data_IF_131221983164
#
_entry.id   IF_131221983164
#
_cell.length_a   1.000
_cell.length_b   1.000
_cell.length_c   1.000
_cell.angle_alpha   90.00
_cell.angle_beta   90.00
_cell.angle_gamma   90.00
#
_symmetry.space_group_name_H-M   'P 1'
#
loop_
_entity.id
_entity.type
_entity.pdbx_description
1 polymer ?
#
# COMPACT_ATOMS: atom_id res chain seq x y z
N UNK A 1 -33.63 -0.96 49.22
CA UNK A 1 -32.89 -0.64 48.49
C UNK A 1 -31.47 -0.51 49.39
N UNK A 2 -30.50 -1.95 49.45
CA UNK A 2 -29.41 -1.86 50.57
C UNK A 2 -28.31 -0.60 50.59
N UNK A 3 -28.14 0.28 51.58
CA UNK A 3 -27.11 1.14 51.74
C UNK A 3 -26.19 0.89 51.39
N UNK A 4 -25.45 -0.70 51.11
CA UNK A 4 -24.17 -0.86 50.80
C UNK A 4 -24.30 -0.99 48.96
N UNK A 5 -25.54 -1.43 48.18
CA UNK A 5 -25.94 -1.35 47.14
C UNK A 5 -25.67 0.36 46.28
N UNK A 6 -25.82 0.64 47.23
CA UNK A 6 -26.02 2.40 46.72
C UNK A 6 -24.47 2.86 46.71
N UNK A 7 -23.64 2.58 48.03
CA UNK A 7 -22.59 3.26 47.96
C UNK A 7 -21.59 2.66 46.90
N UNK A 8 -21.70 1.02 46.32
CA UNK A 8 -21.07 0.75 45.68
C UNK A 8 -21.18 0.88 43.77
N UNK A 9 -22.63 1.41 43.77
CA UNK A 9 -23.16 2.57 42.82
C UNK A 9 -22.54 3.75 42.26
N UNK A 10 -22.50 4.33 43.54
CA UNK A 10 -21.47 5.74 43.53
C UNK A 10 -20.18 5.26 43.20
N UNK A 11 -19.77 4.76 44.07
CA UNK A 11 -18.10 4.49 44.00
C UNK A 11 -18.14 4.01 42.23
N UNK A 12 -18.70 3.52 41.56
CA UNK A 12 -18.46 2.60 40.45
C UNK A 12 -18.50 3.85 39.52
N UNK A 13 -19.57 5.21 39.51
CA UNK A 13 -19.82 5.72 38.80
C UNK A 13 -18.97 7.11 39.24
N UNK A 14 -18.39 7.33 40.27
CA UNK A 14 -17.39 8.11 40.55
C UNK A 14 -15.93 7.81 40.02
N UNK A 15 -15.59 6.61 39.82
CA UNK A 15 -14.90 5.95 38.79
C UNK A 15 -14.60 5.96 37.20
N UNK A 16 -15.47 5.79 37.02
CA UNK A 16 -16.03 6.29 35.55
C UNK A 16 -15.79 8.03 35.19
N UNK A 17 -16.15 8.57 36.28
CA UNK A 17 -15.70 10.02 35.78
C UNK A 17 -14.49 10.54 36.22
N UNK A 18 -13.37 9.84 37.08
CA UNK A 18 -12.65 10.09 37.53
C UNK A 18 -11.67 9.86 36.50
N UNK A 19 -11.85 8.54 35.52
CA UNK A 19 -10.95 8.05 34.41
C UNK A 19 -11.37 8.77 32.98
N UNK A 20 -12.20 9.42 32.86
CA UNK A 20 -12.68 10.25 31.90
C UNK A 20 -11.97 12.23 31.75
N UNK A 21 -11.32 12.36 33.41
CA UNK A 21 -11.05 13.28 33.48
C UNK A 21 -9.53 13.15 34.15
N UNK A 22 -9.23 12.42 33.64
CA UNK A 22 -7.14 12.20 33.40
C UNK A 22 -7.00 13.19 32.27
N UNK A 23 -5.84 14.02 32.46
CA UNK A 23 -5.36 14.48 31.03
C UNK A 23 -4.79 13.57 30.42
N UNK A 24 -5.29 13.29 28.67
CA UNK A 24 -4.98 12.82 28.52
C UNK A 24 -3.03 12.88 27.71
N UNK A 25 -2.37 12.57 28.19
CA UNK A 25 -0.93 12.00 28.59
C UNK A 25 -0.90 11.79 26.86
N UNK A 26 -0.81 12.49 25.33
CA UNK A 26 -0.74 12.63 24.32
C UNK A 26 0.80 11.91 24.27
N UNK A 27 0.99 10.51 24.52
CA UNK A 27 2.70 9.80 24.19
C UNK A 27 2.62 10.47 23.09
N UNK A 28 3.46 11.64 22.69
CA UNK A 28 4.34 11.53 21.45
C UNK A 28 5.54 10.27 20.76
N UNK A 29 4.89 9.73 20.80
CA UNK A 29 5.70 8.56 19.94
C UNK A 29 6.73 9.26 18.81
N UNK A 30 7.42 9.87 18.87
CA UNK A 30 8.08 10.59 17.99
C UNK A 30 8.63 9.36 16.80
N UNK A 31 7.74 9.27 15.41
CA UNK A 31 7.47 8.26 14.73
C UNK A 31 9.02 7.69 13.96
N UNK A 32 9.59 6.72 14.96
CA UNK A 32 10.31 6.15 14.34
C UNK A 32 9.52 5.39 13.11
N UNK A 33 9.39 5.96 11.96
CA UNK A 33 9.11 4.79 10.95
C UNK A 33 10.10 3.76 10.65
N UNK A 34 9.29 2.48 11.35
CA UNK A 34 10.43 1.27 10.68
C UNK A 34 9.32 0.81 9.34
N UNK A 35 10.27 0.74 8.42
CA UNK A 35 9.76 0.33 6.99
C UNK A 35 9.04 0.73 6.44
N UNK A 36 9.32 1.66 5.51
CA UNK A 36 8.51 2.60 5.05
C UNK A 36 9.00 3.75 4.14
N UNK A 37 10.27 3.91 3.99
CA UNK A 37 11.07 5.35 3.03
C UNK A 37 11.70 5.26 2.18
N UNK A 38 11.13 6.01 1.23
CA UNK A 38 11.54 6.08 -0.08
C UNK A 38 12.34 7.13 -0.14
N UNK A 39 13.42 7.33 -1.06
CA UNK A 39 14.73 7.71 -1.23
C UNK A 39 14.79 9.17 -0.65
N UNK A 40 15.21 9.80 0.30
CA UNK A 40 14.73 11.15 0.38
C UNK A 40 16.82 12.02 -0.28
N UNK A 41 17.02 12.85 -1.25
CA UNK A 41 17.90 13.55 -1.14
C UNK A 41 17.48 15.15 -1.04
N UNK A 42 18.39 16.18 -0.80
CA UNK A 42 18.61 17.38 0.13
C UNK A 42 17.85 18.40 -0.67
N UNK A 43 17.11 19.53 -0.13
CA UNK A 43 16.29 20.49 -0.82
C UNK A 43 17.06 21.78 -0.46
N UNK A 44 16.94 22.51 -1.49
CA UNK A 44 17.21 24.02 -1.38
C UNK A 44 16.20 24.65 -2.47
N UNK A 45 15.69 25.72 -1.75
CA UNK A 45 15.04 26.47 -2.35
C UNK A 45 15.52 28.41 -2.18
N UNK A 46 15.15 29.53 -3.03
CA UNK A 46 13.66 29.55 -3.64
C UNK A 46 13.90 30.50 -4.83
N UNK A 47 13.06 30.86 -5.57
CA UNK A 47 12.44 32.24 -6.05
C UNK A 47 12.18 32.83 -7.42
N UNK A 48 11.58 32.31 -8.35
CA UNK A 48 11.08 33.86 -8.98
C UNK A 48 9.81 33.07 -10.23
N UNK A 49 8.88 33.77 -10.03
CA UNK A 49 7.50 34.24 -11.15
C UNK A 49 7.84 33.69 -12.60
N UNK A 50 6.66 32.59 -13.63
CA UNK A 50 6.33 33.28 -14.47
C UNK A 50 5.40 32.20 -15.10
N UNK A 51 4.33 32.46 -15.40
CA UNK A 51 3.10 32.18 -16.87
C UNK A 51 3.08 30.75 -17.57
N UNK A 52 1.56 31.57 -17.15
CA UNK A 52 0.72 29.82 -17.40
C UNK A 52 0.79 29.58 -18.95
N UNK A 53 1.47 28.72 -19.49
CA UNK A 53 0.54 27.90 -20.73
C UNK A 53 0.35 26.78 -20.75
N UNK A 54 -0.82 25.72 -21.16
CA UNK A 54 -1.41 24.76 -20.96
C UNK A 54 -0.58 23.70 -20.36
N UNK A 55 -0.64 23.06 -19.19
CA UNK A 55 0.28 22.23 -18.24
C UNK A 55 -0.32 21.08 -17.64
N UNK A 56 0.14 20.06 -17.65
CA UNK A 56 -0.13 18.30 -17.09
C UNK A 56 1.10 18.09 -17.06
N UNK A 57 2.07 18.89 -16.62
CA UNK A 57 3.55 18.98 -16.26
C UNK A 57 3.45 19.33 -14.56
N UNK A 58 2.66 18.03 -13.59
CA UNK A 58 3.39 17.95 -12.35
C UNK A 58 4.61 17.05 -12.76
N UNK A 59 5.78 17.51 -13.23
CA UNK A 59 6.78 16.61 -13.19
C UNK A 59 7.53 16.81 -11.68
N UNK A 60 7.53 15.98 -11.35
CA UNK A 60 8.42 15.36 -9.95
C UNK A 60 10.03 15.90 -10.61
N UNK A 61 10.48 16.47 -9.44
CA UNK A 61 11.85 16.70 -9.07
C UNK A 61 12.97 15.06 -9.16
N UNK A 62 12.11 14.15 -9.17
CA UNK A 62 12.51 12.94 -9.45
C UNK A 62 12.68 12.28 -10.85
N UNK A 63 11.78 13.07 -11.30
CA UNK A 63 11.37 11.90 -13.06
C UNK A 63 12.66 11.98 -14.07
N UNK A 64 13.08 10.13 -14.27
CA UNK A 64 14.53 10.80 -15.42
C UNK A 64 13.72 11.08 -16.63
N UNK A 65 14.56 12.16 -17.41
CA UNK A 65 14.22 12.95 -18.39
C UNK A 65 14.42 11.36 -19.28
N UNK A 66 13.34 11.44 -20.24
CA UNK A 66 12.99 10.59 -21.49
C UNK A 66 14.19 10.54 -22.38
N UNK A 67 14.69 9.29 -22.64
CA UNK A 67 15.80 9.39 -24.20
C UNK A 67 15.03 9.95 -25.43
N UNK A 68 16.03 10.47 -26.72
CA UNK A 68 14.81 10.79 -27.55
C UNK A 68 14.52 9.93 -28.45
N UNK A 69 14.61 8.84 -28.12
CA UNK A 69 13.41 7.88 -28.74
C UNK A 69 12.75 7.45 -27.72
N UNK A 70 12.39 7.39 -26.68
CA UNK A 70 11.43 7.05 -25.93
C UNK A 70 10.18 8.11 -25.63
N UNK A 71 10.63 9.40 -26.23
CA UNK A 71 9.96 10.60 -26.60
C UNK A 71 9.68 10.77 -27.69
N UNK A 72 9.90 10.60 -28.57
CA UNK A 72 9.73 10.26 -30.11
C UNK A 72 8.24 9.04 -29.82
N UNK A 73 8.54 7.85 -29.38
CA UNK A 73 7.59 6.74 -29.38
C UNK A 73 6.47 7.54 -28.56
N UNK A 74 6.86 8.23 -27.40
CA UNK A 74 5.81 8.22 -26.55
C UNK A 74 4.48 9.49 -27.08
N UNK A 75 5.21 10.49 -28.02
CA UNK A 75 4.16 11.49 -29.00
C UNK A 75 4.05 10.71 -30.10
N UNK A 76 4.41 9.75 -30.94
CA UNK A 76 3.76 8.73 -31.69
C UNK A 76 2.32 8.16 -30.99
N UNK A 77 2.78 7.36 -29.89
CA UNK A 77 1.53 6.69 -29.48
C UNK A 77 0.56 7.80 -29.26
N UNK A 78 0.76 8.61 -28.43
CA UNK A 78 -0.34 9.82 -27.69
C UNK A 78 -1.09 10.22 -28.94
N UNK A 79 -0.64 10.47 -30.33
CA UNK A 79 -1.13 10.59 -31.54
C UNK A 79 -1.54 9.57 -31.79
N UNK A 80 -1.66 8.57 -32.35
CA UNK A 80 -2.47 7.42 -32.57
C UNK A 80 -3.40 7.16 -31.42
N UNK A 81 -3.43 7.05 -30.03
CA UNK A 81 -4.31 6.76 -29.09
C UNK A 81 -5.48 8.02 -29.45
N UNK A 82 -5.15 9.68 -30.05
CA UNK A 82 -6.45 10.28 -29.75
C UNK A 82 -7.06 9.72 -31.28
N UNK A 83 -6.04 9.39 -32.32
CA UNK A 83 -7.13 9.39 -33.57
C UNK A 83 -7.95 8.09 -33.14
N UNK A 84 -7.06 6.87 -32.54
CA UNK A 84 -7.73 5.40 -32.61
C UNK A 84 -9.37 5.59 -32.41
N UNK A 85 -10.37 4.63 -33.41
CA UNK A 85 -11.10 4.26 -32.51
C UNK A 85 -11.07 3.16 -31.88
N UNK A 86 -12.40 2.93 -30.92
CA UNK A 86 -12.27 2.15 -29.51
C UNK A 86 -11.66 0.62 -29.48
N UNK A 87 -11.68 -0.15 -31.01
CA UNK A 87 -11.45 -1.14 -31.21
C UNK A 87 -9.27 -1.34 -31.40
N UNK A 88 -8.71 0.09 -31.79
CA UNK A 88 -7.50 0.17 -31.84
C UNK A 88 -7.12 0.29 -30.71
N UNK A 89 -8.00 1.95 -29.61
CA UNK A 89 -7.20 2.45 -28.72
C UNK A 89 -7.08 1.60 -27.63
N UNK A 90 -7.85 0.18 -27.37
CA UNK A 90 -6.87 -0.31 -26.18
C UNK A 90 -5.54 -1.40 -26.15
N UNK A 91 -5.22 -1.05 -27.84
CA UNK A 91 -3.98 -2.21 -28.20
C UNK A 91 -2.81 -1.24 -27.91
N UNK A 92 -3.31 0.50 -27.99
CA UNK A 92 -2.43 1.23 -28.45
C UNK A 92 -2.49 2.10 -27.06
N UNK A 93 -3.21 2.18 -26.27
CA UNK A 93 -3.36 2.12 -24.53
C UNK A 93 -1.89 1.37 -23.77
N UNK A 94 -2.26 0.05 -24.24
CA UNK A 94 -1.46 -1.00 -23.93
C UNK A 94 0.21 -0.80 -23.51
N UNK A 95 0.03 -0.42 -24.94
CA UNK A 95 1.69 0.22 -25.32
C UNK A 95 2.42 1.61 -24.68
N UNK A 96 1.27 2.43 -24.61
CA UNK A 96 1.19 3.72 -23.97
C UNK A 96 1.47 3.55 -22.46
N UNK A 97 0.63 2.63 -21.62
CA UNK A 97 0.77 2.56 -20.54
C UNK A 97 2.21 2.05 -19.98
N UNK A 98 2.18 0.67 -20.32
CA UNK A 98 3.33 -0.12 -20.41
C UNK A 98 4.84 1.20 -21.02
N UNK A 99 5.20 1.77 -21.70
CA UNK A 99 6.05 2.96 -21.88
C UNK A 99 6.30 3.81 -21.37
N UNK A 100 4.89 4.32 -20.33
CA UNK A 100 4.82 5.15 -19.28
C UNK A 100 5.42 4.44 -18.17
N UNK A 101 4.99 3.11 -17.36
CA UNK A 101 5.36 2.64 -16.31
C UNK A 101 7.13 2.60 -16.68
N UNK A 102 7.66 1.95 -17.83
CA UNK A 102 9.12 1.66 -18.32
C UNK A 102 10.12 3.26 -17.71
N UNK A 103 9.60 4.08 -17.38
CA UNK A 103 10.12 5.71 -17.34
C UNK A 103 9.26 6.24 -16.31
N UNK A 104 8.59 5.22 -15.18
CA UNK A 104 8.28 5.63 -13.86
C UNK A 104 6.92 7.18 -13.57
N UNK A 105 6.52 7.33 -14.95
CA UNK A 105 5.42 8.25 -15.24
C UNK A 105 4.09 7.86 -14.20
N UNK A 106 3.65 7.68 -13.66
CA UNK A 106 2.87 6.46 -13.18
C UNK A 106 1.34 7.36 -12.99
N UNK A 107 1.57 8.26 -12.91
CA UNK A 107 -0.01 9.24 -12.95
C UNK A 107 -0.26 9.10 -14.65
N UNK A 108 0.92 9.59 -15.34
CA UNK A 108 0.43 9.59 -16.95
C UNK A 108 0.11 8.16 -17.49
N UNK A 109 0.46 7.33 -16.83
CA UNK A 109 0.11 5.74 -17.12
C UNK A 109 -1.53 5.73 -16.64
N UNK A 110 -1.97 6.59 -15.31
CA UNK A 110 -3.54 6.49 -15.03
C UNK A 110 -3.97 6.79 -15.77
N UNK A 111 -3.65 8.09 -16.30
CA UNK A 111 -4.40 8.95 -16.85
C UNK A 111 -4.81 8.20 -17.68
N UNK A 112 -4.03 7.88 -19.10
CA UNK A 112 -4.18 6.99 -20.03
C UNK A 112 -5.08 5.53 -19.63
N UNK A 113 -4.84 4.93 -18.80
CA UNK A 113 -6.24 4.34 -18.33
C UNK A 113 -7.72 4.79 -18.11
N UNK A 114 -7.98 5.63 -17.52
CA UNK A 114 -8.63 6.59 -17.59
C UNK A 114 -9.39 6.92 -18.60
N UNK A 115 -8.77 7.05 -19.50
CA UNK A 115 -8.80 8.07 -21.04
C UNK A 115 -9.65 6.95 -21.76
N UNK A 116 -9.10 5.40 -21.90
CA UNK A 116 -8.89 4.39 -22.13
C UNK A 116 -10.68 3.69 -21.93
N UNK A 117 -10.96 3.95 -20.67
CA UNK A 117 -12.00 3.46 -19.69
C UNK A 117 -13.42 4.88 -20.42
N UNK A 118 -12.95 5.79 -21.17
CA UNK A 118 -14.05 7.00 -21.09
C UNK A 118 -14.50 6.16 -22.37
N UNK A 119 -13.74 6.03 -23.48
CA UNK A 119 -14.10 5.57 -24.32
C UNK A 119 -14.80 3.89 -24.65
N UNK A 120 -14.17 3.03 -23.77
CA UNK A 120 -14.47 1.29 -23.71
C UNK A 120 -14.44 0.70 -22.18
N UNK A 121 -15.44 1.19 -21.69
CA UNK A 121 -16.05 0.82 -19.75
C UNK A 121 -16.35 -0.37 -19.85
N UNK A 122 -15.29 -1.40 -20.00
CA UNK A 122 -15.04 -3.07 -20.20
C UNK A 122 -14.46 -3.22 -19.27
N UNK A 123 -14.69 -4.84 -18.14
CA UNK A 123 -14.08 -4.85 -17.21
C UNK A 123 -12.21 -4.77 -16.71
N UNK A 124 -12.14 -5.43 -18.43
CA UNK A 124 -10.66 -5.22 -18.30
C UNK A 124 -10.39 -4.42 -17.95
N UNK A 125 -10.66 -2.89 -18.75
CA UNK A 125 -10.38 -1.12 -18.69
C UNK A 125 -10.82 -1.08 -17.55
N UNK A 126 -11.17 -1.42 -17.04
CA UNK A 126 -11.94 -1.06 -15.41
C UNK A 126 -10.92 -1.33 -14.14
N UNK A 127 -10.37 -2.49 -14.49
CA UNK A 127 -9.52 -3.36 -13.74
C UNK A 127 -8.11 -2.37 -14.22
N UNK A 128 -7.69 -2.51 -15.35
CA UNK A 128 -6.28 -1.61 -15.91
C UNK A 128 -6.23 -0.40 -15.22
N UNK A 129 -7.09 0.57 -14.96
CA UNK A 129 -7.46 1.55 -15.18
C UNK A 129 -7.24 1.71 -12.85
N UNK A 130 -7.83 0.86 -12.48
CA UNK A 130 -7.89 0.51 -10.78
C UNK A 130 -6.23 0.29 -10.70
N UNK A 131 -5.69 -0.81 -11.40
CA UNK A 131 -4.29 -0.77 -11.38
C UNK A 131 -3.38 0.24 -11.23
N UNK A 132 -3.69 0.74 -12.57
CA UNK A 132 -2.44 1.97 -12.84
C UNK A 132 -2.74 3.13 -11.55
N UNK A 133 -4.02 3.48 -11.37
CA UNK A 133 -4.08 4.52 -9.89
C UNK A 133 -3.38 3.74 -9.04
N UNK A 134 -3.38 2.76 -8.58
CA UNK A 134 -3.20 2.15 -7.51
C UNK A 134 -1.23 1.74 -7.39
N UNK A 135 -1.07 2.04 -8.06
CA UNK A 135 0.28 1.74 -8.69
C UNK A 135 0.74 3.61 -8.29
N UNK A 136 0.14 4.42 -8.95
CA UNK A 136 0.71 5.54 -8.95
C UNK A 136 0.17 6.04 -7.40
N UNK A 137 -0.55 5.54 -6.65
CA UNK A 137 -0.95 6.19 -5.00
C UNK A 137 0.02 5.34 -4.38
N UNK A 138 0.80 4.39 -4.53
CA UNK A 138 2.09 3.63 -4.19
C UNK A 138 3.70 4.26 -4.19
N UNK A 139 3.51 5.46 -5.01
CA UNK A 139 4.51 6.25 -5.36
C UNK A 139 4.13 7.39 -5.08
N UNK A 140 3.49 8.01 -4.32
CA UNK A 140 2.64 9.30 -4.25
C UNK A 140 2.97 9.77 -3.06
N UNK A 141 4.21 10.78 -3.11
CA UNK A 141 4.47 11.53 -1.91
C UNK A 141 4.13 12.42 -0.94
N UNK A 142 3.62 13.06 -1.68
CA UNK A 142 1.92 13.86 -1.94
C UNK A 142 0.61 13.78 -1.05
N UNK A 143 -0.05 14.06 0.00
CA UNK A 143 -1.01 13.86 0.56
C UNK A 143 -2.38 13.82 0.06
N UNK A 144 -1.93 15.21 -0.58
CA UNK A 144 -3.48 15.30 -1.36
C UNK A 144 -3.11 14.72 -3.17
N UNK A 145 -2.31 14.41 -3.03
CA UNK A 145 -2.07 13.67 -4.68
C UNK A 145 -2.63 11.93 -3.92
N UNK A 146 -2.09 11.27 -3.18
CA UNK A 146 -2.16 10.29 -2.02
C UNK A 146 -3.71 10.00 -2.12
N UNK A 147 -4.40 10.84 -1.49
CA UNK A 147 -5.37 10.97 -1.30
C UNK A 147 -6.46 10.25 -2.61
N UNK A 148 -6.38 11.78 -3.85
CA UNK A 148 -6.83 11.67 -4.61
C UNK A 148 -6.75 10.45 -5.45
N UNK A 149 -5.52 9.97 -5.96
CA UNK A 149 -5.43 8.64 -6.36
C UNK A 149 -5.98 7.13 -5.60
N UNK A 150 -5.97 7.65 -4.28
CA UNK A 150 -6.03 6.25 -3.48
C UNK A 150 -8.23 6.64 -3.90
N UNK A 151 -8.82 7.54 -3.90
CA UNK A 151 -10.24 7.51 -4.34
C UNK A 151 -10.17 6.96 -5.54
N UNK A 152 -9.58 7.53 -6.71
CA UNK A 152 -9.54 7.12 -7.89
C UNK A 152 -9.54 5.65 -8.06
N UNK A 153 -8.33 5.07 -7.37
CA UNK A 153 -8.14 3.43 -6.95
C UNK A 153 -9.32 2.72 -6.93
N UNK A 154 -9.99 3.28 -5.34
CA UNK A 154 -11.44 2.79 -4.96
C UNK A 154 -12.74 2.73 -5.72
N UNK A 155 -12.68 3.76 -6.82
CA UNK A 155 -13.71 4.11 -7.92
C UNK A 155 -13.66 3.07 -9.22
N UNK A 156 -12.38 3.04 -9.66
CA UNK A 156 -12.45 2.02 -10.99
C UNK A 156 -12.04 0.32 -10.45
N UNK A 157 -11.79 0.27 -9.10
CA UNK A 157 -12.17 -1.26 -8.62
C UNK A 157 -12.87 -1.88 -8.24
N UNK A 158 -13.85 -1.04 -7.72
CA UNK A 158 -15.29 -0.81 -7.39
C UNK A 158 -16.19 -1.23 -8.39
N UNK A 159 -16.39 -0.69 -10.14
CA UNK A 159 -16.51 -0.65 -11.01
C UNK A 159 -16.00 -1.91 -11.81
N UNK A 160 -14.91 -2.48 -11.35
CA UNK A 160 -14.42 -3.82 -11.95
C UNK A 160 -15.19 -4.64 -11.24
N UNK A 161 -14.80 -4.62 -9.75
CA UNK A 161 -15.34 -5.67 -9.01
C UNK A 161 -17.16 -5.74 -8.70
N UNK A 162 -18.16 -5.11 -9.21
CA UNK A 162 -19.10 -4.85 -9.93
C UNK A 162 -19.50 -5.73 -11.13
N UNK A 163 -18.84 -6.14 -11.62
CA UNK A 163 -18.85 -6.65 -13.04
C UNK A 163 -18.12 -8.37 -12.82
N UNK A 164 -17.14 -8.23 -12.16
CA UNK A 164 -16.98 -9.51 -11.56
C UNK A 164 -16.13 -9.66 -9.98
N UNK A 165 -16.97 -10.14 -9.30
CA UNK A 165 -16.45 -10.16 -7.79
C UNK A 165 -15.60 -10.97 -7.60
N UNK A 166 -15.19 -11.83 -8.18
CA UNK A 166 -13.98 -12.47 -8.08
C UNK A 166 -12.33 -12.11 -7.88
N UNK A 167 -12.15 -10.54 -8.66
CA UNK A 167 -11.33 -10.12 -8.98
C UNK A 167 -10.56 -9.61 -7.30
N UNK A 168 -10.10 -10.83 -6.81
CA UNK A 168 -9.61 -10.62 -5.10
C UNK A 168 -8.49 -9.70 -5.32
N UNK A 169 -7.33 -10.30 -6.23
CA UNK A 169 -5.86 -8.87 -6.41
C UNK A 169 -6.42 -7.79 -5.94
N UNK A 170 -7.70 -7.36 -7.14
CA UNK A 170 -8.05 -6.10 -7.15
C UNK A 170 -8.86 -5.46 -6.09
N UNK A 171 -9.87 -6.59 -5.17
CA UNK A 171 -10.06 -5.95 -3.67
C UNK A 171 -9.08 -6.13 -2.58
N UNK A 172 -8.09 -6.86 -2.56
CA UNK A 172 -6.97 -6.59 -1.69
C UNK A 172 -5.86 -5.54 -2.09
N UNK A 173 -6.07 -4.90 -3.61
CA UNK A 173 -5.34 -3.27 -3.52
C UNK A 173 -5.72 -2.29 -3.10
N UNK A 174 -7.61 -2.33 -3.68
CA UNK A 174 -8.48 -1.48 -2.84
C UNK A 174 -8.30 -1.02 -1.59
N UNK A 175 -8.39 -2.60 -0.61
CA UNK A 175 -7.93 -2.58 0.60
C UNK A 175 -6.81 -1.59 1.19
N UNK A 176 -5.79 -1.54 0.90
CA UNK A 176 -4.22 -1.05 1.08
C UNK A 176 -4.77 0.61 0.63
N UNK A 177 -5.41 0.86 0.07
CA UNK A 177 -6.09 2.45 -0.17
C UNK A 177 -6.83 3.02 1.13
N UNK A 178 -7.23 2.11 2.03
CA UNK A 178 -7.78 2.15 3.45
C UNK A 178 -6.83 2.35 4.46
N UNK A 179 -5.66 1.87 4.08
CA UNK A 179 -4.89 1.35 5.36
C UNK A 179 -4.02 3.05 6.31
N UNK A 180 -4.07 4.30 5.49
CA UNK A 180 -3.02 4.78 6.20
C UNK A 180 -4.08 6.10 5.97
N UNK A 181 -5.32 5.81 6.30
CA UNK A 181 -6.58 6.97 6.12
C UNK A 181 -6.65 7.01 7.49
N UNK A 182 -8.19 7.68 7.89
CA UNK A 182 -8.71 7.88 8.76
C UNK A 182 -9.98 6.49 9.41
N UNK A 183 -10.30 5.98 8.16
CA UNK A 183 -10.82 4.53 7.84
C UNK A 183 -10.00 2.73 7.75
N UNK A 184 -9.49 2.98 8.51
CA UNK A 184 -8.18 1.20 8.49
C UNK A 184 -9.15 0.39 8.35
N UNK A 185 -10.19 0.40 9.24
CA UNK A 185 -10.94 -0.63 9.58
C UNK A 185 -11.63 -1.25 8.22
N UNK A 186 -12.47 -0.39 7.14
CA UNK A 186 -12.75 -0.80 5.82
C UNK A 186 -11.66 -1.55 5.03
N UNK A 187 -10.43 -1.56 4.68
CA UNK A 187 -9.45 -1.95 4.30
C UNK A 187 -9.16 -3.40 5.16
N UNK A 188 -8.89 -3.61 6.19
CA UNK A 188 -9.20 -4.58 6.95
C UNK A 188 -10.05 -5.66 6.79
N UNK A 189 -11.83 -5.42 7.03
CA UNK A 189 -12.77 -5.78 6.22
C UNK A 189 -12.83 -6.58 4.86
N UNK A 190 -12.38 -5.77 3.95
CA UNK A 190 -12.02 -6.21 2.80
C UNK A 190 -10.96 -7.22 2.47
N UNK A 191 -10.01 -7.31 2.81
CA UNK A 191 -9.09 -8.37 3.39
C UNK A 191 -9.71 -9.45 4.25
N UNK A 192 -10.40 -9.05 4.87
CA UNK A 192 -10.66 -10.53 5.70
C UNK A 192 -12.13 -10.85 4.23
N UNK A 193 -13.16 -10.37 3.85
CA UNK A 193 -13.32 -11.00 2.51
C UNK A 193 -12.57 -11.74 1.59
N UNK A 194 -11.67 -11.23 1.44
CA UNK A 194 -10.49 -12.18 0.02
C UNK A 194 -10.31 -13.32 0.93
N UNK A 195 -10.04 -13.68 2.04
CA UNK A 195 -9.55 -14.20 2.81
C UNK A 195 -10.47 -15.88 3.05
N UNK A 196 -11.82 -15.02 3.30
CA UNK A 196 -12.87 -15.83 3.21
C UNK A 196 -13.19 -16.29 2.12
N UNK A 197 -13.15 -16.00 0.87
CA UNK A 197 -13.54 -16.67 -0.51
C UNK A 197 -11.93 -17.13 -0.82
N UNK A 198 -10.58 -17.05 -0.64
CA UNK A 198 -9.27 -17.95 -0.84
C UNK A 198 -8.74 -17.57 0.75
N UNK A 199 -8.77 -18.76 1.63
CA UNK A 199 -7.77 -18.65 2.52
C UNK A 199 -6.15 -18.70 2.06
N UNK A 200 -5.92 -19.02 1.38
CA UNK A 200 -4.41 -19.21 0.37
C UNK A 200 -3.99 -17.83 0.05
N UNK A 201 -4.90 -16.73 0.02
CA UNK A 201 -4.46 -15.56 -1.38
C UNK A 201 -3.10 -15.12 0.01
N UNK A 202 -2.39 -15.45 -0.86
CA UNK A 202 -1.05 -14.91 -0.46
C UNK A 202 -0.79 -13.07 -0.32
N UNK A 203 -1.62 -12.42 -1.14
CA UNK A 203 -1.40 -10.65 -1.31
C UNK A 203 -2.37 -10.36 -0.07
N UNK A 204 -3.78 -11.03 0.21
CA UNK A 204 -4.30 -10.83 1.41
C UNK A 204 -4.10 -10.99 2.86
N UNK A 205 -3.03 -12.05 3.16
CA UNK A 205 -2.65 -12.52 4.39
C UNK A 205 -1.70 -11.82 4.48
N UNK A 206 -0.37 -11.63 3.68
CA UNK A 206 0.22 -10.76 3.69
C UNK A 206 0.30 -9.33 4.11
N UNK A 207 -0.55 -8.80 3.39
CA UNK A 207 -1.30 -7.52 4.18
C UNK A 207 -1.68 -7.55 5.17
N UNK A 208 -2.74 -8.47 5.48
CA UNK A 208 -3.21 -8.69 7.38
C UNK A 208 -1.83 -8.40 7.86
N UNK A 209 -0.79 -9.66 7.80
CA UNK A 209 0.56 -9.38 8.50
C UNK A 209 0.70 -8.22 8.72
N UNK A 210 1.55 -7.51 7.46
CA UNK A 210 1.55 -6.15 7.82
C UNK A 210 1.21 -5.03 8.61
N UNK A 211 -0.27 -5.60 8.77
CA UNK A 211 -1.56 -4.60 9.70
C UNK A 211 -1.46 -5.16 10.79
N UNK A 212 -1.48 -6.48 10.87
CA UNK A 212 -1.11 -6.63 12.51
C UNK A 212 0.09 -6.28 13.20
N UNK A 213 1.27 -6.35 12.09
CA UNK A 213 2.44 -6.00 12.87
C UNK A 213 2.32 -4.35 13.62
N UNK A 214 1.85 -3.68 12.73
CA UNK A 214 1.73 -2.05 12.87
C UNK A 214 0.71 -2.08 13.88
N UNK A 215 0.49 -2.77 14.33
CA UNK A 215 -1.07 -2.76 15.48
C UNK A 215 0.13 -3.16 16.50
N UNK A 216 1.07 -3.94 16.70
CA UNK A 216 1.72 -4.57 17.74
C UNK A 216 0.77 -5.99 17.84
N UNK A 217 0.31 -6.41 17.11
CA UNK A 217 -0.56 -7.59 17.32
C UNK A 217 0.51 -9.14 16.54
N UNK A 218 1.57 -8.78 16.94
CA UNK A 218 2.70 -9.78 16.64
C UNK A 218 2.62 -11.37 16.50
N UNK A 219 1.47 -12.16 17.09
CA UNK A 219 0.84 -13.33 17.28
C UNK A 219 -0.07 -13.59 15.93
N UNK A 220 -0.95 -12.63 15.59
CA UNK A 220 -1.46 -12.75 14.14
C UNK A 220 -1.09 -12.36 12.93
N UNK A 221 0.22 -11.58 13.39
CA UNK A 221 1.67 -11.86 11.75
C UNK A 221 1.76 -12.84 11.78
N UNK A 222 2.35 -14.02 12.88
CA UNK A 222 3.02 -14.96 12.43
C UNK A 222 2.22 -15.81 12.52
N UNK A 223 0.79 -15.81 12.76
CA UNK A 223 -0.22 -16.83 11.55
C UNK A 223 -0.31 -16.87 11.00
N UNK A 224 -0.46 -15.59 9.90
CA UNK A 224 -0.67 -14.91 8.63
C UNK A 224 0.62 -15.53 7.69
N UNK A 225 1.54 -15.39 8.30
CA UNK A 225 3.25 -15.46 7.49
C UNK A 225 3.14 -16.74 7.54
N UNK A 226 2.74 -17.62 8.68
CA UNK A 226 3.14 -19.19 8.71
C UNK A 226 2.05 -20.00 7.47
N UNK A 227 0.71 -19.28 7.80
CA UNK A 227 -0.07 -19.66 6.01
C UNK A 227 0.46 -19.11 4.85
N UNK A 228 1.29 -18.42 4.82
CA UNK A 228 1.88 -17.83 3.30
C UNK A 228 3.03 -19.28 2.86
N UNK A 229 3.54 -19.52 3.92
CA UNK A 229 5.19 -19.94 3.88
C UNK A 229 4.76 -21.94 4.02
N UNK A 230 3.13 -21.73 4.39
CA UNK A 230 2.19 -23.07 4.44
C UNK A 230 2.13 -23.62 2.29
N UNK A 231 1.65 -22.61 2.13
CA UNK A 231 1.41 -22.91 0.62
C UNK A 231 2.79 -22.22 -0.58
N UNK A 232 3.99 -21.51 -0.03
CA UNK A 232 4.68 -21.62 -0.58
C UNK A 232 5.76 -21.08 0.01
N UNK A 233 6.46 -21.66 0.45
CA UNK A 233 7.60 -22.10 1.16
C UNK A 233 9.19 -20.88 0.79
N UNK A 234 8.93 -20.62 -0.60
CA UNK A 234 9.72 -19.90 -1.21
C UNK A 234 9.62 -18.58 -0.66
N UNK A 235 8.65 -17.60 -0.01
CA UNK A 235 8.14 -16.47 -0.02
C UNK A 235 9.43 -15.96 0.75
N UNK A 236 10.40 -15.76 0.18
CA UNK A 236 11.53 -14.83 1.15
C UNK A 236 11.12 -13.39 2.11
N UNK A 237 9.99 -13.02 1.20
CA UNK A 237 9.28 -11.71 2.08
C UNK A 237 8.34 -12.76 3.35
N UNK A 238 7.70 -13.45 2.98
CA UNK A 238 7.34 -13.80 4.44
C UNK A 238 7.93 -14.66 5.16
N UNK A 239 9.19 -15.21 4.45
CA UNK A 239 10.14 -15.81 5.68
C UNK A 239 11.02 -14.74 6.50
N UNK A 240 11.41 -12.94 5.91
CA UNK A 240 11.74 -12.31 6.21
C UNK A 240 10.90 -11.86 7.54
N UNK A 241 9.60 -11.37 7.24
CA UNK A 241 8.51 -10.79 7.67
C UNK A 241 7.99 -11.66 9.27
N UNK A 242 8.12 -12.98 9.10
CA UNK A 242 7.73 -14.32 9.88
C UNK A 242 9.01 -13.92 11.06
N UNK A 243 10.19 -13.68 10.55
CA UNK A 243 11.53 -13.81 11.55
C UNK A 243 11.68 -12.51 12.38
N UNK A 244 10.88 -11.16 11.73
CA UNK A 244 10.95 -9.94 12.67
C UNK A 244 9.72 -10.03 13.53
N UNK A 245 8.51 -10.90 12.87
CA UNK A 245 7.19 -10.99 14.35
C UNK A 245 7.51 -11.41 15.22
N UNK A 246 8.03 -12.76 14.60
CA UNK A 246 8.85 -13.61 16.01
C UNK A 246 9.84 -13.11 17.19
N UNK A 247 10.31 -11.82 16.10
CA UNK A 247 11.77 -11.15 17.21
C UNK A 247 10.50 -9.96 18.00
N UNK A 248 9.56 -9.69 17.91
CA UNK A 248 8.70 -8.74 18.17
C UNK A 248 7.80 -9.37 19.34
N UNK A 249 7.23 -10.44 19.21
CA UNK A 249 6.64 -11.17 19.92
C UNK A 249 7.47 -11.51 20.97
N UNK A 250 8.96 -11.49 21.21
CA UNK A 250 9.69 -12.23 22.13
C UNK A 250 9.98 -13.61 21.59
N UNK A 251 9.85 -14.46 20.57
CA UNK A 251 10.36 -15.78 20.42
C UNK A 251 11.26 -15.66 19.77
N UNK A 252 12.41 -15.50 20.91
CA UNK A 252 13.73 -15.23 20.09
C UNK A 252 14.46 -16.46 19.50
N UNK A 253 14.40 -17.62 19.93
CA UNK A 253 15.09 -18.96 19.74
C UNK A 253 14.47 -19.27 17.81
N UNK A 254 12.85 -18.95 18.19
CA UNK A 254 12.57 -19.20 16.83
C UNK A 254 13.04 -18.23 15.33
N UNK A 255 12.72 -16.66 16.18
CA UNK A 255 13.33 -15.73 15.50
C UNK A 255 14.16 -15.91 14.37
N UNK A 256 15.74 -16.30 16.00
CA UNK A 256 17.23 -16.55 15.53
C UNK A 256 17.11 -17.65 14.55
N UNK A 257 16.55 -18.51 13.96
CA UNK A 257 16.67 -19.67 13.16
C UNK A 257 16.11 -19.36 11.82
N UNK A 258 14.77 -18.46 11.86
CA UNK A 258 14.30 -18.24 10.34
C UNK A 258 14.81 -16.99 9.98
N UNK A 259 15.64 -16.16 10.34
CA UNK A 259 16.31 -14.64 10.55
C UNK A 259 17.86 -15.29 9.79
N UNK A 260 18.17 -16.57 10.21
CA UNK A 260 19.37 -17.00 9.95
C UNK A 260 18.92 -17.93 8.14
N UNK A 261 18.39 -18.38 8.35
CA UNK A 261 18.05 -18.80 6.78
C UNK A 261 17.88 -17.74 5.69
N UNK A 262 16.43 -16.49 6.23
CA UNK A 262 16.51 -15.55 5.46
C UNK A 262 17.92 -15.07 4.61
N UNK A 263 18.75 -15.06 5.79
CA UNK A 263 20.37 -14.26 5.24
C UNK A 263 21.25 -15.23 4.57
N UNK A 264 20.77 -16.70 4.44
CA UNK A 264 21.47 -17.25 3.83
C UNK A 264 20.74 -17.32 2.23
N UNK A 265 19.88 -16.43 2.09
CA UNK A 265 19.00 -16.59 0.57
C UNK A 265 18.89 -15.39 -0.02
N UNK A 266 19.16 -14.60 1.03
CA UNK A 266 19.05 -12.89 0.50
C UNK A 266 20.18 -12.22 -0.34
N UNK A 267 19.66 -11.34 -1.03
CA UNK A 267 20.69 -10.62 -1.83
C UNK A 267 20.81 -9.00 -1.52
N UNK A 268 19.47 -8.46 -1.02
CA UNK A 268 19.34 -7.21 -0.88
C UNK A 268 19.90 -7.36 0.34
N UNK A 269 20.81 -5.73 0.10
CA UNK A 269 21.60 -5.05 1.53
C UNK A 269 20.77 -4.52 2.65
N UNK A 270 19.72 -4.13 2.02
CA UNK A 270 18.73 -3.70 3.47
C UNK A 270 18.29 -4.41 3.86
N UNK A 271 17.47 -6.03 3.60
CA UNK A 271 17.22 -6.82 3.91
C UNK A 271 18.50 -7.67 4.85
N UNK A 272 19.57 -7.55 4.51
CA UNK A 272 20.47 -7.87 5.41
C UNK A 272 21.43 -7.39 6.82
N UNK A 273 20.78 -6.00 6.09
CA UNK A 273 21.34 -5.03 7.37
C UNK A 273 20.10 -5.06 8.33
N UNK A 274 18.88 -4.94 7.92
CA UNK A 274 17.74 -5.43 8.85
C UNK A 274 18.02 -6.71 9.84
N UNK A 275 18.09 -8.01 8.88
CA UNK A 275 18.25 -8.78 9.13
C UNK A 275 19.32 -8.97 10.76
N UNK A 276 20.46 -8.34 10.46
CA UNK A 276 21.46 -8.25 11.60
C UNK A 276 21.03 -7.49 12.45
N UNK A 277 20.77 -6.21 12.36
CA UNK A 277 20.07 -5.55 13.51
C UNK A 277 18.93 -6.07 14.37
N UNK A 278 17.99 -7.33 13.59
CA UNK A 278 17.42 -8.47 14.61
C UNK A 278 18.41 -9.86 15.60
N UNK A 279 19.45 -9.64 14.72
CA UNK A 279 20.41 -10.92 15.36
C UNK A 279 21.40 -9.67 16.40
N UNK A 280 21.70 -9.03 16.08
CA UNK A 280 22.26 -8.56 17.69
C UNK A 280 21.13 -8.37 18.61
N UNK A 281 19.68 -7.56 18.93
CA UNK A 281 18.70 -7.41 19.67
C UNK A 281 18.65 -8.79 20.24
N UNK A 282 18.75 -9.85 19.23
CA UNK A 282 18.44 -11.33 20.42
C UNK A 282 19.93 -12.07 20.48
N UNK A 283 20.56 -11.45 20.89
CA UNK A 283 21.92 -12.27 22.02
C UNK A 283 21.10 -11.81 23.04
#
# INVERSE_FOLDING_TARGET
>A
MNKSVLLVIVLASALTVGLYSLPKVVVRNDNKQLGGRAMQAPATNPSKTESRTASGNGASVHEKPLSTEQQKRLTTLETEFTKANSTQKEAIAEKLITLLHEVTRYDSAAYYAEELVKSVPNERNLLRAGDAFFEAYSFAVDEKKTALLGQKTREYYGQALAKNPNLLSAKANMAMTYVNTDTPMQGIMLLREVIKQDPTNELALFNLGLLAMRSNQYERAIERFRQILATNPASRKAQFYLGVSLAEAGQKAEARQVLAQVKKQEKDPQILAAVQEYEERLK
#
